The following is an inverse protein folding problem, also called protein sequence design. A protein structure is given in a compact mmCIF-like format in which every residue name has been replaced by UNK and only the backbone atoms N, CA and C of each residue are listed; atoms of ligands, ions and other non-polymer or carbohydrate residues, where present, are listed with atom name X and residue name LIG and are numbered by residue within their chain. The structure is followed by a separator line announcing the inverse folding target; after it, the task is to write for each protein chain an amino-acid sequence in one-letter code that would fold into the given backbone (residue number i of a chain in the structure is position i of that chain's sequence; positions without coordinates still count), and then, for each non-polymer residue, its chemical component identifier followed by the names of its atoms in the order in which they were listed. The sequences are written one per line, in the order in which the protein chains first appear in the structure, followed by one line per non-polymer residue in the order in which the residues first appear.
data_IF_371504645697
#
_entry.id   IF_371504645697
#
_cell.length_a   1.000
_cell.length_b   1.000
_cell.length_c   1.000
_cell.angle_alpha   90.00
_cell.angle_beta   90.00
_cell.angle_gamma   90.00
#
_symmetry.space_group_name_H-M   'P 1'
#
loop_
_entity.id
_entity.type
_entity.pdbx_description
1 polymer ?
#
# COMPACT_ATOMS: atom_id res chain seq x y z
N UNK A 1 4.52 35.69 -2.42
CA UNK A 1 4.98 34.16 -1.82
C UNK A 1 4.01 33.26 -2.11
N UNK A 2 4.58 31.89 -3.15
CA UNK A 2 3.64 31.20 -3.73
C UNK A 2 4.49 29.65 -3.23
N UNK A 3 4.43 29.40 -2.12
CA UNK A 3 5.05 28.22 -2.10
C UNK A 3 4.43 26.98 -1.61
N UNK A 4 2.75 27.21 -2.11
CA UNK A 4 1.72 26.38 -2.05
C UNK A 4 1.49 25.65 -3.33
N UNK A 5 2.14 25.71 -4.36
CA UNK A 5 1.74 25.29 -5.75
C UNK A 5 2.48 23.61 -5.86
N UNK A 6 1.40 22.88 -5.28
CA UNK A 6 1.35 21.30 -5.22
C UNK A 6 1.22 20.82 -6.60
N UNK A 7 1.54 21.85 -7.53
CA UNK A 7 1.18 21.13 -9.15
C UNK A 7 2.30 21.24 -9.64
N UNK A 8 3.27 21.08 -8.92
CA UNK A 8 4.37 20.92 -10.26
C UNK A 8 5.08 19.68 -10.22
N UNK A 9 5.18 18.80 -9.46
CA UNK A 9 6.00 17.28 -9.81
C UNK A 9 5.40 16.33 -8.97
N UNK A 10 5.11 16.31 -7.20
CA UNK A 10 5.57 15.52 -6.47
C UNK A 10 4.71 14.32 -6.13
N UNK A 11 3.52 14.38 -6.70
CA UNK A 11 2.31 13.47 -6.26
C UNK A 11 2.36 12.18 -6.81
N UNK A 12 3.16 12.23 -8.18
CA UNK A 12 3.33 10.38 -8.61
C UNK A 12 4.25 10.25 -8.14
N UNK A 13 5.08 10.72 -7.71
CA UNK A 13 6.70 10.08 -7.01
C UNK A 13 6.19 10.03 -5.90
N UNK A 14 5.31 10.39 -5.24
CA UNK A 14 5.39 10.26 -3.49
C UNK A 14 4.64 9.05 -3.72
N UNK A 15 3.27 8.59 -4.61
CA UNK A 15 2.67 7.80 -4.15
C UNK A 15 3.06 6.55 -4.60
N UNK A 16 4.03 6.35 -5.73
CA UNK A 16 5.29 5.30 -5.88
C UNK A 16 6.05 5.17 -4.61
N UNK A 17 6.54 6.36 -4.12
CA UNK A 17 7.50 6.23 -2.70
C UNK A 17 6.84 5.23 -1.95
N UNK A 18 5.27 5.98 -1.79
CA UNK A 18 4.51 4.97 -0.38
C UNK A 18 3.95 3.39 -0.80
N UNK A 19 4.23 3.39 -2.22
CA UNK A 19 3.62 2.11 -2.41
C UNK A 19 4.73 1.00 -2.45
N UNK A 20 6.14 1.59 -2.41
CA UNK A 20 7.07 0.48 -2.06
C UNK A 20 7.28 0.61 -0.73
N UNK A 21 7.08 1.37 0.06
CA UNK A 21 7.19 1.41 1.74
C UNK A 21 5.90 0.68 2.19
N UNK A 22 4.53 0.66 1.95
CA UNK A 22 3.47 -0.27 1.95
C UNK A 22 3.69 -1.50 1.77
N UNK A 23 4.50 -1.92 0.60
CA UNK A 23 5.36 -3.36 0.00
C UNK A 23 5.82 -4.41 0.84
N UNK A 24 6.82 -3.32 1.51
CA UNK A 24 7.69 -3.79 2.45
C UNK A 24 7.55 -4.03 3.78
N UNK A 25 6.68 -2.94 4.21
CA UNK A 25 5.48 -3.24 5.39
C UNK A 25 4.79 -4.01 5.34
N UNK A 26 3.89 -5.01 4.07
CA UNK A 26 2.86 -5.82 3.99
C UNK A 26 4.06 -7.12 3.67
N UNK A 27 5.03 -7.49 3.80
CA UNK A 27 6.20 -8.15 3.73
C UNK A 27 6.37 -8.65 4.62
N UNK A 28 7.24 -7.72 5.56
CA UNK A 28 7.66 -7.77 6.75
C UNK A 28 6.61 -8.21 8.08
N UNK A 29 5.11 -7.37 8.06
CA UNK A 29 4.39 -7.61 8.65
C UNK A 29 3.59 -9.13 8.44
N UNK A 30 3.75 -9.58 7.62
CA UNK A 30 3.28 -11.16 7.05
C UNK A 30 4.37 -12.06 7.24
N UNK A 31 5.59 -12.06 7.70
CA UNK A 31 6.60 -12.72 8.21
C UNK A 31 6.50 -12.26 9.89
N UNK A 32 6.11 -11.08 10.26
CA UNK A 32 5.96 -11.26 11.35
C UNK A 32 5.24 -11.85 12.03
N UNK A 33 3.83 -11.96 11.58
CA UNK A 33 2.31 -12.60 11.74
C UNK A 33 3.24 -14.08 11.86
N UNK A 34 3.90 -14.63 10.79
CA UNK A 34 4.20 -16.24 10.82
C UNK A 34 5.01 -16.57 12.02
N UNK A 35 6.11 -15.84 12.08
CA UNK A 35 6.77 -16.06 13.28
C UNK A 35 6.28 -15.77 14.73
N UNK A 36 5.48 -14.99 15.02
CA UNK A 36 4.69 -15.23 16.15
C UNK A 36 3.90 -16.17 16.52
N UNK A 37 3.01 -16.52 15.50
CA UNK A 37 2.13 -17.26 15.25
C UNK A 37 2.63 -18.91 15.77
N UNK A 38 3.74 -19.11 15.34
CA UNK A 38 4.91 -20.04 15.64
C UNK A 38 5.75 -20.32 16.65
N UNK A 39 5.91 -19.11 17.26
CA UNK A 39 6.34 -19.05 18.57
C UNK A 39 5.27 -19.06 20.35
N UNK A 40 4.38 -18.26 19.67
CA UNK A 40 3.40 -18.55 20.44
C UNK A 40 2.33 -19.76 20.02
N UNK A 41 2.61 -20.64 19.62
CA UNK A 41 1.96 -22.02 18.85
C UNK A 41 2.16 -22.60 20.33
N UNK A 42 2.72 -22.18 21.40
CA UNK A 42 2.63 -23.37 22.45
C UNK A 42 1.28 -22.66 23.80
N UNK A 43 1.20 -21.15 23.66
CA UNK A 43 0.19 -20.42 24.49
C UNK A 43 -0.88 -20.00 24.05
N UNK A 44 -1.34 -20.11 22.58
CA UNK A 44 -2.23 -19.75 22.08
C UNK A 44 -2.97 -21.22 21.26
N UNK A 45 -1.95 -22.24 21.70
CA UNK A 45 -2.84 -23.35 20.73
C UNK A 45 -2.66 -23.73 19.47
N UNK A 46 -2.25 -24.81 18.79
CA UNK A 46 -2.00 -25.18 17.32
C UNK A 46 -3.24 -24.87 16.74
N UNK A 47 -4.51 -24.62 16.93
CA UNK A 47 -5.41 -24.32 16.14
C UNK A 47 -5.54 -23.17 15.84
N UNK A 48 -5.58 -21.80 16.60
CA UNK A 48 -5.50 -20.81 16.40
C UNK A 48 -4.21 -20.32 15.40
N UNK A 49 -3.28 -21.02 16.09
CA UNK A 49 -1.89 -20.63 15.59
C UNK A 49 -1.71 -20.84 14.00
N UNK A 50 -2.04 -21.90 13.37
CA UNK A 50 -2.91 -22.46 12.12
C UNK A 50 -3.52 -21.25 11.40
N UNK A 51 -4.98 -20.85 12.46
CA UNK A 51 -5.51 -20.01 11.79
C UNK A 51 -4.74 -18.37 11.45
N UNK A 52 -3.88 -18.41 12.06
CA UNK A 52 -2.72 -16.70 11.63
C UNK A 52 -2.23 -17.07 11.17
N UNK A 53 -1.34 -18.14 10.83
CA UNK A 53 -0.59 -18.29 9.98
C UNK A 53 -1.34 -18.71 8.18
N UNK A 54 -2.48 -19.58 8.52
CA UNK A 54 -3.34 -19.47 6.79
C UNK A 54 -3.82 -18.22 6.75
N UNK A 55 -4.43 -17.52 7.98
CA UNK A 55 -4.99 -15.86 7.33
C UNK A 55 -3.90 -15.30 6.77
N UNK A 56 -2.25 -15.33 7.32
CA UNK A 56 -1.72 -14.39 6.99
C UNK A 56 -0.59 -15.18 5.45
N UNK A 57 -0.66 -16.05 5.21
CA UNK A 57 -0.84 -16.71 3.71
C UNK A 57 -1.53 -16.35 2.72
N UNK A 58 -2.98 -16.25 3.24
CA UNK A 58 -3.89 -15.64 2.15
C UNK A 58 -3.95 -13.90 2.26
N UNK A 59 -4.21 -13.71 3.41
CA UNK A 59 -4.06 -11.85 3.87
C UNK A 59 -3.24 -11.24 2.65
N UNK A 60 -1.96 -11.62 3.17
CA UNK A 60 -0.94 -10.47 2.60
C UNK A 60 -0.92 -10.45 1.47
N UNK A 61 -1.25 -11.81 0.68
CA UNK A 61 -1.28 -11.49 -1.10
C UNK A 61 -2.55 -10.74 -1.60
N UNK A 62 -3.43 -11.02 -0.95
CA UNK A 62 -4.91 -9.72 -0.88
C UNK A 62 -4.64 -8.28 -0.57
N UNK A 63 -3.70 -8.27 0.30
CA UNK A 63 -3.44 -6.88 0.76
C UNK A 63 -2.38 -6.21 0.05
N UNK A 64 -1.79 -6.97 -0.75
CA UNK A 64 -0.69 -6.52 -1.96
C UNK A 64 -1.45 -5.98 -2.73
N UNK A 65 -2.56 -7.10 -3.70
CA UNK A 65 -3.14 -6.60 -4.89
C UNK A 65 -4.15 -5.07 -4.20
N UNK A 66 -4.60 -5.03 -2.67
CA UNK A 66 -5.41 -3.91 -2.81
C UNK A 66 -4.51 -2.47 -2.69
N UNK A 67 -3.51 -2.93 -2.01
CA UNK A 67 -2.58 -1.57 -2.18
C UNK A 67 -2.39 -1.80 -3.54
N UNK A 68 -1.90 -2.16 -4.45
CA UNK A 68 -1.34 -1.84 -6.00
C UNK A 68 -2.93 -1.22 -6.41
N UNK A 69 -4.25 -1.69 -6.23
CA UNK A 69 -5.33 -1.06 -6.95
C UNK A 69 -5.40 -0.14 -6.84
N UNK A 70 -5.28 0.24 -5.05
CA UNK A 70 -5.60 1.90 -4.68
C UNK A 70 -4.44 2.64 -5.23
N UNK A 71 -2.82 2.18 -5.44
CA UNK A 71 -2.03 3.01 -5.95
C UNK A 71 -2.35 3.74 -7.08
N UNK A 72 -2.78 1.80 -8.07
CA UNK A 72 -3.29 2.46 -9.47
C UNK A 72 -4.16 3.82 -9.74
N UNK A 73 -5.49 3.75 -8.92
CA UNK A 73 -6.51 4.81 -8.58
C UNK A 73 -5.81 5.93 -8.73
N UNK A 74 -5.12 6.26 -7.32
CA UNK A 74 -4.64 7.38 -7.42
C UNK A 74 -3.79 8.17 -8.12
N UNK A 75 -2.60 7.51 -8.90
CA UNK A 75 -2.28 7.56 -10.18
C UNK A 75 -2.91 8.17 -11.10
N UNK A 76 -4.47 7.31 -11.60
CA UNK A 76 -5.16 7.92 -12.67
C UNK A 76 -5.16 9.48 -12.07
N UNK A 77 -5.96 9.37 -11.03
CA UNK A 77 -6.84 10.73 -10.51
C UNK A 77 -5.83 11.90 -10.45
N UNK A 78 -4.34 11.83 -10.26
CA UNK A 78 -3.64 12.52 -10.11
C UNK A 78 -3.22 13.34 -11.86
N UNK A 79 -3.52 12.21 -12.37
CA UNK A 79 -2.73 12.39 -14.23
C UNK A 79 -4.14 13.12 -14.54
N UNK A 80 -5.41 12.71 -14.60
CA UNK A 80 -6.45 13.41 -15.08
C UNK A 80 -6.87 14.73 -14.54
N UNK A 81 -6.23 15.07 -13.11
CA UNK A 81 -5.98 16.15 -13.02
C UNK A 81 -5.14 17.36 -13.69
N UNK A 82 -4.03 16.75 -13.89
CA UNK A 82 -3.14 17.18 -15.12
C UNK A 82 -3.56 17.74 -15.89
N UNK A 83 -4.18 17.02 -16.87
CA UNK A 83 -4.82 16.85 -18.11
C UNK A 83 -5.56 18.02 -18.10
N UNK A 84 -6.61 18.13 -17.08
CA UNK A 84 -7.68 18.99 -16.60
C UNK A 84 -6.82 20.56 -17.01
N UNK A 85 -5.94 20.83 -15.93
CA UNK A 85 -5.17 22.01 -15.50
C UNK A 85 -4.67 22.22 -17.26
N UNK A 86 -4.17 21.59 -17.96
CA UNK A 86 -3.75 21.78 -19.54
C UNK A 86 -4.42 22.45 -20.02
N UNK A 87 -5.73 21.88 -20.54
CA UNK A 87 -6.96 22.29 -21.03
C UNK A 87 -7.32 23.81 -20.95
N UNK A 88 -7.06 23.75 -19.25
CA UNK A 88 -7.66 25.49 -18.78
C UNK A 88 -6.55 26.46 -18.80
N UNK A 89 -5.29 25.98 -19.01
CA UNK A 89 -3.99 27.30 -19.07
C UNK A 89 -3.83 27.39 -20.77
N UNK A 90 -4.60 26.49 -21.68
CA UNK A 90 -4.62 26.84 -23.25
C UNK A 90 -5.58 27.89 -23.52
N UNK A 91 -6.52 28.02 -23.06
CA UNK A 91 -7.14 28.76 -23.07
C UNK A 91 -7.33 30.16 -22.64
#
# INVERSE_FOLDING_TARGET
MFLFSFRNFIAPTVIKFFYYIGLVALIFGGLGIIIYAVTEMSSIGAAQAGQMIGGAVIGVPVMILLLRFSTEMWLVLFEMNDKLGDIRDRR
#
